data_IF_220366723159
#
_entry.id   IF_220366723159
#
_cell.length_a   1.000
_cell.length_b   1.000
_cell.length_c   1.000
_cell.angle_alpha   90.00
_cell.angle_beta   90.00
_cell.angle_gamma   90.00
#
_symmetry.space_group_name_H-M   'P 1'
#
loop_
_entity.id
_entity.type
_entity.pdbx_description
1 polymer ?
#
# COMPACT_ATOMS: atom_id res chain seq x y z
N UNK A 1 42.14 -12.82 14.09
CA UNK A 1 42.60 -11.02 15.02
C UNK A 1 41.41 -11.06 16.41
N UNK A 2 41.81 -11.48 16.54
CA UNK A 2 41.57 -11.52 18.55
C UNK A 2 41.54 -10.01 18.90
N UNK A 3 40.77 -9.36 20.07
CA UNK A 3 41.02 -8.90 21.14
C UNK A 3 39.46 -7.95 21.56
N UNK A 4 38.76 -8.18 22.04
CA UNK A 4 38.21 -8.56 23.46
C UNK A 4 38.44 -7.07 24.26
N UNK A 5 37.40 -6.54 24.60
CA UNK A 5 36.84 -6.31 26.41
C UNK A 5 37.61 -5.08 26.47
N UNK A 6 36.97 -4.32 27.01
CA UNK A 6 36.57 -3.50 28.44
C UNK A 6 36.04 -2.70 28.51
N UNK A 7 35.30 -1.80 29.80
CA UNK A 7 34.77 -2.13 30.69
C UNK A 7 33.72 -1.03 31.03
N UNK A 8 32.31 -1.12 32.15
CA UNK A 8 31.84 0.10 32.56
C UNK A 8 32.89 -0.02 33.99
N UNK A 9 32.51 1.33 35.00
CA UNK A 9 30.97 1.09 35.18
C UNK A 9 31.45 3.25 35.77
N UNK A 10 30.28 3.37 36.81
CA UNK A 10 29.70 4.46 37.95
C UNK A 10 30.09 5.55 37.51
N UNK A 11 29.09 6.54 37.64
CA UNK A 11 28.92 7.56 38.93
C UNK A 11 27.37 8.00 39.21
N UNK A 12 26.60 7.96 40.41
CA UNK A 12 26.30 8.75 40.73
C UNK A 12 25.83 10.27 40.76
N UNK A 13 24.85 10.89 41.02
CA UNK A 13 24.67 12.13 41.30
C UNK A 13 22.93 12.32 41.29
N UNK A 14 22.33 12.12 42.44
CA UNK A 14 20.80 12.84 42.73
C UNK A 14 21.19 14.45 43.12
N UNK A 15 20.31 14.37 42.66
CA UNK A 15 20.06 16.04 43.01
C UNK A 15 18.45 16.63 42.28
N UNK A 16 17.83 15.85 43.58
CA UNK A 16 16.29 16.59 43.74
C UNK A 16 16.61 18.02 44.35
N UNK A 17 15.88 19.43 43.29
CA UNK A 17 15.85 20.39 43.70
C UNK A 17 14.22 20.54 44.20
N UNK A 18 14.33 20.89 45.50
CA UNK A 18 13.27 21.29 46.21
C UNK A 18 12.43 22.13 45.78
N UNK A 19 11.27 22.92 45.38
CA UNK A 19 10.02 24.04 45.44
C UNK A 19 10.44 23.84 46.51
N UNK A 20 11.25 25.49 46.52
CA UNK A 20 10.77 26.57 47.73
C UNK A 20 9.39 26.85 47.88
N UNK A 21 8.73 26.93 48.67
CA UNK A 21 7.69 27.21 49.75
C UNK A 21 8.12 28.77 50.18
N UNK A 22 7.79 29.58 49.42
CA UNK A 22 8.11 31.22 50.07
C UNK A 22 7.42 31.65 51.26
N UNK A 23 8.51 32.42 52.01
CA UNK A 23 7.96 32.50 53.39
C UNK A 23 6.80 33.86 53.88
N UNK A 24 6.15 33.35 54.38
CA UNK A 24 5.25 34.57 54.53
C UNK A 24 5.82 35.85 54.98
N UNK A 25 5.46 37.15 54.67
CA UNK A 25 5.77 38.16 55.04
C UNK A 25 5.33 38.43 56.83
N UNK A 26 6.58 38.56 57.35
CA UNK A 26 6.05 39.68 58.48
C UNK A 26 5.58 40.71 58.80
N UNK A 27 4.75 41.20 59.11
CA UNK A 27 3.82 42.96 59.37
C UNK A 27 4.65 43.46 60.35
N UNK A 28 4.64 44.37 60.04
CA UNK A 28 5.65 45.22 61.29
C UNK A 28 4.73 45.64 62.73
N UNK A 29 5.59 45.74 63.87
CA UNK A 29 4.62 46.07 65.09
C UNK A 29 4.50 47.12 65.14
N UNK A 30 3.49 48.25 65.11
CA UNK A 30 3.09 49.38 65.69
C UNK A 30 3.09 49.68 67.04
N UNK A 31 4.23 50.02 68.02
CA UNK A 31 4.48 50.63 68.97
C UNK A 31 3.84 51.64 69.39
N UNK A 32 2.56 51.12 70.29
CA UNK A 32 1.47 52.28 70.88
C UNK A 32 1.46 51.97 72.24
N UNK A 33 2.24 52.72 72.39
CA UNK A 33 2.34 52.40 74.20
C UNK A 33 0.63 52.90 74.64
N UNK A 34 0.24 51.77 75.78
CA UNK A 34 -1.20 51.67 76.34
C UNK A 34 -0.84 51.34 77.91
N UNK A 35 -1.73 52.65 78.37
CA UNK A 35 -1.27 52.21 80.10
C UNK A 35 -1.85 50.95 80.53
N UNK A 36 -1.05 50.33 80.94
CA UNK A 36 -0.91 48.94 81.93
C UNK A 36 -2.20 49.52 83.15
N UNK A 37 -3.40 48.84 82.83
CA UNK A 37 -4.02 48.90 83.30
C UNK A 37 -4.26 47.81 84.65
N UNK A 38 -4.28 47.44 85.60
CA UNK A 38 -3.98 45.92 86.12
C UNK A 38 -5.38 45.78 86.06
N UNK A 39 -6.02 44.85 85.26
CA UNK A 39 -7.00 44.39 85.52
C UNK A 39 -6.92 43.08 86.36
N UNK A 40 -7.41 42.52 87.17
CA UNK A 40 -7.49 41.85 88.02
C UNK A 40 -7.77 40.02 87.52
N UNK A 41 -7.23 39.08 87.67
CA UNK A 41 -7.23 37.39 86.89
C UNK A 41 -8.54 37.70 87.26
N UNK A 42 -9.36 37.14 86.39
CA UNK A 42 -11.08 36.64 86.23
C UNK A 42 -10.62 35.01 85.96
N UNK A 43 -10.49 34.76 87.17
CA UNK A 43 -11.02 33.29 87.40
C UNK A 43 -12.08 32.50 86.79
N UNK A 44 -11.70 31.78 84.98
CA UNK A 44 -13.11 31.24 84.64
C UNK A 44 -13.72 30.18 85.51
N UNK A 45 -14.86 30.83 85.57
CA UNK A 45 -15.87 30.00 86.50
C UNK A 45 -15.81 28.22 85.63
N UNK A 46 -15.97 27.63 86.80
CA UNK A 46 -16.14 26.05 86.54
C UNK A 46 -17.05 26.00 85.43
N UNK A 47 -18.27 26.02 85.06
CA UNK A 47 -18.87 26.08 84.06
C UNK A 47 -18.00 26.70 82.54
N UNK A 48 -17.24 27.60 82.53
CA UNK A 48 -16.77 28.00 81.68
C UNK A 48 -15.46 26.83 81.13
N UNK A 49 -14.60 26.02 82.01
CA UNK A 49 -13.95 25.39 82.05
C UNK A 49 -14.55 24.59 81.86
N UNK A 50 -15.49 23.49 81.62
CA UNK A 50 -16.36 22.65 81.46
C UNK A 50 -16.82 22.52 80.32
N UNK A 51 -17.84 23.94 79.58
CA UNK A 51 -17.73 24.03 78.01
C UNK A 51 -16.37 24.16 77.36
N UNK A 52 -15.50 24.81 77.82
CA UNK A 52 -14.16 24.90 77.38
C UNK A 52 -13.59 23.17 76.68
N UNK A 53 -13.49 22.52 77.44
CA UNK A 53 -13.51 20.62 77.68
C UNK A 53 -14.29 20.32 76.56
N UNK A 54 -16.28 20.44 76.93
CA UNK A 54 -17.09 19.93 75.80
C UNK A 54 -16.31 20.40 73.98
N UNK A 55 -16.38 21.94 73.95
CA UNK A 55 -15.77 22.51 72.59
C UNK A 55 -14.60 21.91 72.17
N UNK A 56 -13.45 21.20 73.57
CA UNK A 56 -12.19 20.57 72.44
C UNK A 56 -12.80 19.11 72.23
N UNK A 57 -13.13 18.66 72.85
CA UNK A 57 -14.11 16.99 72.29
C UNK A 57 -14.81 17.31 71.34
N UNK A 58 -15.72 18.16 71.16
CA UNK A 58 -16.65 18.03 69.69
C UNK A 58 -15.41 18.49 68.87
N UNK A 59 -14.47 19.12 69.00
CA UNK A 59 -13.55 19.64 67.98
C UNK A 59 -12.91 18.45 67.56
N UNK A 60 -12.21 17.72 68.47
CA UNK A 60 -11.69 16.73 68.38
C UNK A 60 -12.31 15.25 67.60
N UNK A 61 -13.54 15.17 68.05
CA UNK A 61 -14.30 13.96 67.17
C UNK A 61 -14.91 14.92 65.78
N UNK A 62 -14.51 15.77 65.24
CA UNK A 62 -15.13 16.35 64.09
C UNK A 62 -13.71 16.55 63.29
N UNK A 63 -12.38 16.06 64.03
CA UNK A 63 -11.34 16.13 63.01
C UNK A 63 -10.64 14.36 63.01
N UNK A 64 -11.48 13.55 64.04
CA UNK A 64 -11.66 12.19 63.61
C UNK A 64 -12.37 11.69 62.91
N UNK A 65 -13.62 12.07 62.93
CA UNK A 65 -14.37 12.29 61.51
C UNK A 65 -13.93 12.79 60.36
N UNK A 66 -13.18 13.90 60.30
CA UNK A 66 -12.98 13.85 58.94
C UNK A 66 -11.68 13.27 58.43
N UNK A 67 -10.74 12.89 59.27
CA UNK A 67 -10.16 12.02 58.89
C UNK A 67 -10.42 10.44 58.61
N UNK A 68 -11.04 9.91 59.06
CA UNK A 68 -11.55 8.91 58.91
C UNK A 68 -12.38 8.61 57.21
N UNK A 69 -13.25 9.68 57.09
CA UNK A 69 -13.82 10.08 55.75
C UNK A 69 -12.61 10.23 54.37
N UNK A 70 -11.09 10.81 54.87
CA UNK A 70 -10.47 10.94 53.93
C UNK A 70 -9.32 10.25 54.27
N UNK A 71 -9.51 9.21 55.11
CA UNK A 71 -8.88 7.49 54.60
C UNK A 71 -9.85 6.61 53.52
N UNK A 72 -11.20 6.76 53.79
CA UNK A 72 -12.29 5.94 52.97
C UNK A 72 -12.22 6.70 51.33
N UNK A 73 -11.88 7.82 51.29
CA UNK A 73 -11.95 8.84 50.11
C UNK A 73 -10.07 7.78 49.72
N UNK A 74 -9.67 7.70 49.94
CA UNK A 74 -7.91 7.43 49.64
C UNK A 74 -8.03 5.96 48.86
N UNK A 75 -8.83 5.27 50.23
CA UNK A 75 -9.21 3.77 49.50
C UNK A 75 -9.75 3.41 48.47
N UNK A 76 -10.83 4.32 47.91
CA UNK A 76 -11.56 4.33 46.97
C UNK A 76 -10.85 4.72 45.40
N UNK A 77 -10.55 5.75 45.58
CA UNK A 77 -9.25 6.04 44.97
C UNK A 77 -7.93 5.25 44.52
N UNK A 78 -7.66 4.59 45.76
CA UNK A 78 -6.44 3.33 45.42
C UNK A 78 -7.36 2.13 44.80
N UNK A 79 -8.61 2.04 45.07
CA UNK A 79 -9.04 0.88 44.45
C UNK A 79 -9.71 1.17 42.83
N UNK A 80 -9.97 2.49 42.52
CA UNK A 80 -10.51 2.82 40.97
C UNK A 80 -9.23 2.89 40.02
N UNK A 81 -7.69 3.34 40.37
CA UNK A 81 -6.35 3.40 40.44
C UNK A 81 -6.33 2.27 40.05
N UNK A 82 -6.39 1.00 40.15
CA UNK A 82 -5.93 -0.66 40.13
C UNK A 82 -6.54 -1.13 39.64
N UNK A 83 -8.20 -1.09 39.30
CA UNK A 83 -9.25 -1.48 38.51
C UNK A 83 -9.22 -0.91 36.95
N UNK A 84 -8.39 0.87 36.45
CA UNK A 84 -8.00 1.15 35.87
C UNK A 84 -6.80 0.89 35.37
N UNK A 85 -6.09 0.44 35.77
CA UNK A 85 -4.69 -0.37 35.30
C UNK A 85 -5.20 -1.82 35.17
N UNK A 86 -5.61 -2.20 35.37
CA UNK A 86 -6.15 -3.88 35.16
C UNK A 86 -6.47 -3.62 33.53
N UNK A 87 -7.85 -2.88 33.12
CA UNK A 87 -8.50 -2.67 32.14
C UNK A 87 -7.33 -2.33 30.84
N UNK A 88 -6.44 -1.21 31.87
CA UNK A 88 -5.37 -0.78 30.88
C UNK A 88 -4.85 -2.35 30.41
N UNK A 89 -4.39 -3.08 31.31
CA UNK A 89 -3.51 -4.12 31.01
C UNK A 89 -3.97 -5.07 29.72
N UNK A 90 -5.81 -5.38 30.19
CA UNK A 90 -6.29 -6.55 29.59
C UNK A 90 -6.69 -5.74 28.36
N UNK A 91 -6.54 -4.44 27.83
CA UNK A 91 -6.85 -4.01 26.67
C UNK A 91 -5.40 -3.93 25.66
N UNK A 92 -4.18 -3.57 26.34
CA UNK A 92 -2.96 -3.81 25.95
C UNK A 92 -2.53 -5.16 25.48
N UNK A 93 -3.19 -6.46 26.04
CA UNK A 93 -3.02 -7.65 25.89
C UNK A 93 -4.04 -7.98 24.90
N UNK A 94 -4.46 -7.73 24.66
CA UNK A 94 -5.98 -7.82 23.50
C UNK A 94 -5.29 -7.14 22.00
N UNK A 95 -4.64 -5.78 22.63
CA UNK A 95 -4.37 -5.42 21.25
C UNK A 95 -2.95 -6.17 20.77
N UNK A 96 -2.15 -6.58 21.37
CA UNK A 96 -1.08 -7.65 21.23
C UNK A 96 -1.38 -8.63 20.58
N UNK A 97 -2.53 -8.96 21.06
CA UNK A 97 -3.02 -10.67 20.21
C UNK A 97 -3.68 -10.06 19.26
N UNK A 98 -4.07 -9.17 18.85
CA UNK A 98 -4.93 -8.65 17.27
C UNK A 98 -3.73 -8.55 16.73
N UNK A 99 -2.82 -7.44 16.77
CA UNK A 99 -1.26 -7.42 16.31
C UNK A 99 -0.80 -8.63 15.45
N UNK A 100 -0.83 -9.87 16.85
CA UNK A 100 -0.13 -11.41 16.52
C UNK A 100 -0.84 -11.71 15.19
N UNK A 101 -2.26 -11.63 15.15
CA UNK A 101 -3.20 -12.59 14.49
C UNK A 101 -3.46 -11.91 13.14
N UNK A 102 -3.43 -10.11 12.99
CA UNK A 102 -2.87 -9.37 11.76
C UNK A 102 -1.74 -9.61 11.37
N UNK A 103 -0.54 -9.94 11.53
CA UNK A 103 1.00 -10.61 11.45
C UNK A 103 0.86 -11.94 10.58
N UNK A 104 -0.13 -12.61 11.57
CA UNK A 104 -0.19 -13.87 10.61
C UNK A 104 -0.90 -14.45 9.81
N UNK A 105 -1.88 -13.44 9.59
CA UNK A 105 -3.04 -13.39 8.44
C UNK A 105 -2.21 -12.54 7.27
N UNK A 106 -1.48 -11.54 7.45
CA UNK A 106 -0.80 -10.77 6.40
C UNK A 106 0.41 -11.99 6.14
N UNK A 107 0.90 -12.89 6.45
CA UNK A 107 2.20 -13.56 6.38
C UNK A 107 1.50 -14.37 5.30
N UNK A 108 0.48 -15.28 5.66
CA UNK A 108 -0.21 -16.33 5.03
C UNK A 108 -0.98 -15.38 3.49
N UNK A 109 -1.63 -14.60 3.37
CA UNK A 109 -1.91 -13.54 2.40
C UNK A 109 -0.99 -13.49 1.33
N UNK A 110 0.75 -12.83 1.90
CA UNK A 110 1.91 -13.13 1.36
C UNK A 110 1.95 -14.53 0.43
N UNK A 111 2.05 -15.52 1.48
CA UNK A 111 2.17 -16.82 1.07
C UNK A 111 1.44 -17.29 0.05
N UNK A 112 0.24 -17.11 -0.01
CA UNK A 112 -0.92 -17.21 -0.87
C UNK A 112 -0.90 -16.85 -2.12
N UNK A 113 -0.19 -14.90 -1.91
CA UNK A 113 -0.18 -14.40 -3.25
C UNK A 113 1.55 -14.79 -3.85
N UNK A 114 2.06 -15.33 -3.59
CA UNK A 114 3.38 -16.14 -4.03
C UNK A 114 3.38 -17.20 -4.37
N UNK A 115 2.16 -17.83 -4.08
CA UNK A 115 1.51 -19.11 -4.78
C UNK A 115 0.84 -19.24 -5.97
N UNK A 116 -0.33 -18.12 -6.34
CA UNK A 116 -1.55 -17.32 -6.64
C UNK A 116 -0.94 -16.71 -7.94
N UNK A 117 0.50 -16.47 -7.60
CA UNK A 117 1.32 -15.41 -8.77
C UNK A 117 0.88 -14.17 -8.87
N UNK A 118 1.69 -13.36 -10.07
CA UNK A 118 1.38 -11.77 -10.13
C UNK A 118 -0.55 -12.22 -10.33
N UNK A 119 -1.15 -11.29 -9.92
CA UNK A 119 -3.02 -10.70 -10.22
C UNK A 119 -2.86 -10.33 -11.69
N UNK A 120 -3.92 -10.58 -12.16
CA UNK A 120 -4.14 -11.13 -13.69
C UNK A 120 -3.38 -11.68 -14.74
N UNK A 121 -2.22 -12.42 -14.23
CA UNK A 121 -1.14 -13.06 -15.14
C UNK A 121 -1.65 -14.50 -15.43
N UNK A 122 -2.04 -14.44 -16.74
CA UNK A 122 -2.53 -15.47 -17.43
C UNK A 122 -1.43 -16.52 -16.65
N UNK A 123 -2.39 -18.20 -16.52
CA UNK A 123 -2.02 -19.34 -15.55
C UNK A 123 -1.57 -20.44 -16.75
N UNK A 124 -2.35 -20.57 -17.96
CA UNK A 124 -2.16 -21.49 -19.08
C UNK A 124 -1.08 -20.98 -19.79
N UNK A 125 -0.27 -21.19 -19.83
CA UNK A 125 1.03 -21.04 -20.72
C UNK A 125 1.07 -22.49 -21.86
N UNK A 126 2.15 -21.69 -22.71
CA UNK A 126 2.27 -21.82 -24.01
C UNK A 126 3.01 -23.73 -23.53
N UNK A 127 2.73 -24.43 -24.57
CA UNK A 127 3.06 -25.71 -24.61
C UNK A 127 2.08 -26.72 -23.66
N UNK A 128 1.32 -26.27 -22.94
CA UNK A 128 0.25 -26.60 -21.90
C UNK A 128 0.09 -27.55 -22.66
N UNK A 129 -0.82 -28.80 -22.24
CA UNK A 129 -2.33 -29.60 -22.78
C UNK A 129 -3.40 -29.24 -22.23
N UNK A 130 -4.35 -28.78 -23.33
CA UNK A 130 -5.87 -28.76 -22.66
C UNK A 130 -6.78 -30.24 -22.46
N UNK A 131 -7.57 -30.35 -21.75
CA UNK A 131 -8.57 -31.11 -21.69
C UNK A 131 -9.14 -31.70 -23.15
N UNK A 132 -9.41 -32.49 -23.45
CA UNK A 132 -10.37 -32.85 -24.51
C UNK A 132 -11.48 -32.41 -24.38
N UNK A 133 -12.54 -32.28 -23.21
CA UNK A 133 -13.56 -31.78 -23.60
C UNK A 133 -12.97 -30.01 -23.62
N UNK A 134 -12.37 -29.72 -23.32
CA UNK A 134 -12.37 -27.82 -23.63
C UNK A 134 -12.01 -27.53 -25.12
N UNK A 135 -11.44 -28.98 -25.42
CA UNK A 135 -11.42 -28.36 -27.25
C UNK A 135 -12.33 -28.38 -27.65
N UNK A 136 -13.61 -28.85 -27.16
CA UNK A 136 -15.04 -28.90 -27.70
C UNK A 136 -15.74 -27.92 -28.13
N UNK A 137 -15.30 -27.12 -26.82
CA UNK A 137 -15.68 -25.37 -26.69
C UNK A 137 -15.55 -24.83 -27.75
N UNK A 138 -16.69 -23.61 -28.00
CA UNK A 138 -16.10 -22.45 -28.88
C UNK A 138 -14.49 -21.59 -29.03
N UNK A 139 -13.68 -21.34 -29.65
CA UNK A 139 -12.59 -20.59 -29.80
C UNK A 139 -12.53 -19.14 -28.76
N UNK A 140 -14.10 -18.85 -28.50
CA UNK A 140 -14.11 -17.73 -27.63
C UNK A 140 -13.69 -17.96 -26.41
N UNK A 141 -14.12 -19.07 -25.53
CA UNK A 141 -14.02 -19.69 -24.03
C UNK A 141 -13.00 -20.72 -23.78
N UNK A 142 -11.75 -21.10 -24.62
CA UNK A 142 -11.11 -21.68 -24.33
C UNK A 142 -9.44 -20.73 -25.41
N UNK A 143 -8.38 -21.23 -24.91
CA UNK A 143 -7.41 -20.87 -25.33
C UNK A 143 -7.22 -21.92 -26.73
N UNK A 144 -5.95 -21.48 -27.57
CA UNK A 144 -5.94 -21.60 -29.30
C UNK A 144 -4.86 -22.68 -29.15
N UNK A 145 -4.80 -23.46 -29.75
CA UNK A 145 -4.31 -24.31 -29.97
C UNK A 145 -3.61 -24.67 -31.12
N UNK A 146 -2.48 -25.71 -31.38
CA UNK A 146 -2.17 -26.01 -33.16
C UNK A 146 -2.89 -26.41 -34.14
N UNK A 147 -3.79 -27.52 -33.33
CA UNK A 147 -5.26 -27.79 -33.91
C UNK A 147 -5.85 -26.65 -35.02
N UNK A 148 -6.21 -25.45 -33.69
CA UNK A 148 -7.24 -24.72 -34.46
C UNK A 148 -6.81 -24.01 -35.28
N UNK A 149 -4.97 -23.56 -35.43
CA UNK A 149 -4.14 -22.74 -36.36
C UNK A 149 -4.67 -23.55 -37.15
N UNK A 150 -4.39 -24.94 -37.92
CA UNK A 150 -4.24 -25.77 -38.83
C UNK A 150 -5.85 -25.85 -39.57
N UNK A 151 -6.84 -25.35 -38.91
CA UNK A 151 -8.13 -25.35 -39.19
C UNK A 151 -8.77 -23.69 -39.90
N UNK A 152 -7.72 -22.64 -38.68
CA UNK A 152 -7.83 -21.17 -39.54
C UNK A 152 -6.94 -20.89 -40.63
N UNK A 153 -5.74 -22.16 -40.72
CA UNK A 153 -5.28 -22.01 -42.04
C UNK A 153 -5.88 -22.26 -43.09
N UNK A 154 -7.00 -23.50 -43.12
CA UNK A 154 -7.60 -23.82 -44.61
C UNK A 154 -8.76 -22.73 -44.52
N UNK A 155 -9.35 -22.05 -43.41
CA UNK A 155 -10.28 -20.98 -43.57
C UNK A 155 -9.91 -19.78 -44.37
N UNK A 156 -8.35 -19.85 -44.52
CA UNK A 156 -8.01 -18.67 -45.21
C UNK A 156 -7.75 -19.23 -46.65
N UNK A 157 -7.70 -20.48 -46.85
CA UNK A 157 -7.50 -20.85 -48.71
C UNK A 157 -5.94 -20.46 -48.84
N UNK A 158 -5.29 -20.58 -47.61
CA UNK A 158 -3.66 -20.17 -47.98
C UNK A 158 -2.71 -21.59 -47.48
N UNK A 159 -1.56 -21.57 -47.84
CA UNK A 159 -0.80 -22.92 -47.82
C UNK A 159 -0.44 -22.87 -46.78
N UNK A 160 0.27 -23.97 -45.94
CA UNK A 160 0.92 -24.00 -44.29
C UNK A 160 2.30 -23.14 -44.36
N UNK A 161 2.76 -23.23 -45.50
CA UNK A 161 3.80 -22.04 -45.66
C UNK A 161 3.73 -20.64 -45.92
N UNK A 162 2.55 -20.16 -46.51
CA UNK A 162 2.25 -18.98 -46.55
C UNK A 162 1.64 -18.06 -45.11
N UNK A 163 0.89 -18.62 -44.16
CA UNK A 163 0.22 -18.87 -43.06
C UNK A 163 1.12 -18.68 -42.14
N UNK A 164 2.10 -20.37 -42.03
CA UNK A 164 3.51 -19.63 -40.87
C UNK A 164 3.91 -18.12 -41.29
N UNK A 165 4.15 -17.89 -42.59
CA UNK A 165 5.10 -16.25 -42.58
C UNK A 165 3.64 -15.56 -42.32
N UNK A 166 2.76 -15.54 -42.77
CA UNK A 166 1.51 -14.29 -42.22
C UNK A 166 2.00 -14.60 -40.11
N UNK A 167 2.16 -15.65 -39.83
CA UNK A 167 1.77 -15.65 -38.88
C UNK A 167 3.60 -15.14 -38.09
N UNK A 168 4.28 -14.83 -38.77
CA UNK A 168 5.62 -14.67 -38.33
C UNK A 168 6.25 -16.00 -37.56
N UNK A 169 5.97 -16.94 -38.23
CA UNK A 169 6.74 -18.11 -37.67
C UNK A 169 8.21 -18.70 -38.58
N UNK A 170 9.42 -18.62 -38.21
CA UNK A 170 10.57 -18.20 -38.94
C UNK A 170 10.46 -20.15 -39.31
N UNK A 171 10.56 -20.83 -38.40
CA UNK A 171 10.77 -22.46 -38.98
C UNK A 171 9.73 -23.39 -39.36
N UNK A 172 9.94 -23.34 -40.53
CA UNK A 172 8.51 -24.55 -40.98
C UNK A 172 8.62 -25.60 -40.28
N UNK A 173 9.77 -26.27 -39.81
CA UNK A 173 9.50 -27.80 -39.01
C UNK A 173 8.71 -27.73 -37.64
N UNK A 174 9.15 -26.80 -37.32
CA UNK A 174 8.40 -26.36 -35.59
C UNK A 174 6.83 -25.88 -36.15
N UNK A 175 7.10 -25.04 -37.00
CA UNK A 175 5.05 -24.63 -37.61
C UNK A 175 4.27 -26.02 -37.47
N UNK A 176 5.03 -27.37 -38.59
CA UNK A 176 3.95 -28.12 -38.81
C UNK A 176 4.20 -29.39 -37.54
N UNK A 177 5.02 -29.58 -36.57
CA UNK A 177 4.66 -29.97 -35.27
C UNK A 177 4.05 -29.28 -34.26
N UNK A 178 4.07 -28.14 -34.73
CA UNK A 178 3.05 -27.03 -33.89
C UNK A 178 1.25 -27.12 -34.51
N UNK A 179 1.32 -27.33 -35.77
CA UNK A 179 -0.13 -27.55 -36.19
C UNK A 179 -0.84 -28.91 -35.46
N UNK A 180 0.17 -29.92 -35.58
CA UNK A 180 0.05 -31.51 -35.18
C UNK A 180 -0.47 -31.59 -33.71
N UNK A 181 -0.30 -30.85 -32.90
CA UNK A 181 -0.06 -30.43 -31.42
C UNK A 181 -1.38 -30.04 -31.03
N UNK A 182 -2.43 -31.03 -29.42
CA UNK A 182 -3.00 -30.13 -28.78
C UNK A 182 -2.68 -29.34 -27.83
N UNK A 183 -1.23 -28.67 -27.92
CA UNK A 183 -1.11 -27.75 -27.20
C UNK A 183 -1.48 -26.13 -27.19
N UNK A 184 -1.33 -25.37 -26.90
CA UNK A 184 -1.80 -24.21 -26.21
C UNK A 184 -0.53 -23.26 -26.82
N UNK A 185 -0.98 -22.66 -28.13
CA UNK A 185 -0.05 -22.13 -28.73
C UNK A 185 0.70 -21.13 -28.18
N UNK A 186 1.85 -19.92 -28.59
CA UNK A 186 2.50 -18.31 -27.91
C UNK A 186 1.21 -17.86 -28.12
N UNK A 187 1.41 -16.89 -26.60
CA UNK A 187 0.28 -15.70 -26.59
C UNK A 187 0.04 -14.42 -27.97
N UNK A 188 1.16 -14.34 -28.28
CA UNK A 188 1.60 -13.30 -29.33
C UNK A 188 1.17 -13.99 -30.82
N UNK A 189 1.03 -15.77 -30.77
CA UNK A 189 0.46 -15.91 -32.00
C UNK A 189 -0.81 -16.36 -31.63
N UNK A 190 -2.09 -16.40 -30.94
CA UNK A 190 -3.32 -16.36 -30.23
C UNK A 190 -3.84 -14.78 -30.56
N UNK A 191 -3.06 -14.31 -29.94
CA UNK A 191 -3.82 -12.93 -29.97
C UNK A 191 -3.37 -12.53 -31.91
N UNK A 192 -2.61 -13.01 -32.59
CA UNK A 192 -2.94 -12.67 -33.58
C UNK A 192 -3.87 -13.39 -35.05
N UNK A 193 -4.03 -14.86 -34.50
CA UNK A 193 -4.74 -15.46 -34.90
C UNK A 193 -6.31 -14.86 -34.63
N UNK A 194 -6.91 -14.67 -33.72
CA UNK A 194 -7.79 -14.09 -33.20
C UNK A 194 -8.27 -12.61 -34.18
N UNK A 195 -6.94 -11.86 -34.15
CA UNK A 195 -7.18 -11.07 -35.16
C UNK A 195 -7.52 -11.50 -36.56
N UNK A 196 -6.83 -12.15 -37.21
CA UNK A 196 -7.31 -12.83 -38.53
C UNK A 196 -8.46 -13.12 -38.51
N UNK A 197 -9.06 -13.76 -37.58
CA UNK A 197 -10.17 -14.29 -37.50
C UNK A 197 -11.18 -12.95 -37.35
N UNK A 198 -11.46 -12.17 -36.55
CA UNK A 198 -11.94 -10.85 -37.00
C UNK A 198 -11.65 -10.00 -38.41
N UNK A 199 -10.95 -10.08 -39.02
CA UNK A 199 -10.53 -9.32 -40.17
C UNK A 199 -9.46 -9.90 -41.08
N UNK A 200 -9.92 -11.25 -41.77
CA UNK A 200 -9.47 -11.91 -43.02
C UNK A 200 -8.66 -10.78 -44.40
N UNK A 201 -7.37 -10.35 -43.09
CA UNK A 201 -7.08 -9.89 -44.72
C UNK A 201 -4.97 -10.05 -43.74
N UNK A 202 -3.97 -10.32 -43.92
CA UNK A 202 -3.01 -10.37 -43.84
C UNK A 202 -2.45 -8.80 -43.49
N UNK A 203 -1.41 -9.10 -42.59
CA UNK A 203 -0.84 -7.90 -42.13
C UNK A 203 -0.05 -6.61 -43.25
N UNK A 204 -0.49 -5.46 -43.44
CA UNK A 204 -0.02 -4.79 -44.42
C UNK A 204 1.68 -4.47 -44.20
N UNK A 205 2.26 -4.19 -45.55
CA UNK A 205 3.86 -4.22 -46.01
C UNK A 205 4.38 -3.01 -44.82
N UNK A 206 3.92 -2.09 -44.31
CA UNK A 206 3.96 -0.68 -43.64
C UNK A 206 4.58 -1.07 -42.40
N UNK A 207 5.45 -0.81 -41.79
CA UNK A 207 6.01 -1.22 -40.44
C UNK A 207 5.90 -0.46 -39.44
N UNK A 208 5.42 -0.63 -38.44
CA UNK A 208 5.31 0.36 -37.19
C UNK A 208 6.47 -0.11 -36.22
N UNK A 209 6.89 0.93 -35.36
CA UNK A 209 7.86 0.66 -34.40
C UNK A 209 7.33 0.20 -33.43
N UNK A 210 7.58 -0.59 -32.11
CA UNK A 210 6.94 -0.27 -30.77
C UNK A 210 6.40 1.04 -30.40
N UNK A 211 7.00 2.06 -30.11
CA UNK A 211 6.32 3.21 -29.68
C UNK A 211 5.97 4.04 -30.29
N UNK A 212 6.37 4.22 -31.88
CA UNK A 212 5.50 4.41 -32.39
C UNK A 212 3.42 4.17 -32.36
N UNK A 213 3.51 2.99 -32.00
CA UNK A 213 2.01 2.34 -32.12
C UNK A 213 2.02 3.17 -30.35
N UNK A 214 2.54 3.16 -29.86
CA UNK A 214 1.83 3.16 -28.37
C UNK A 214 1.65 4.70 -28.40
N UNK A 215 2.53 5.35 -28.96
CA UNK A 215 2.10 7.18 -29.07
C UNK A 215 0.63 7.45 -29.98
N UNK A 216 0.54 6.70 -31.08
CA UNK A 216 -0.79 7.08 -31.79
C UNK A 216 -2.23 6.26 -30.79
N UNK A 217 -1.69 4.95 -30.05
CA UNK A 217 -2.60 4.28 -29.07
C UNK A 217 -3.46 5.18 -27.98
N UNK A 218 -1.99 5.73 -27.16
CA UNK A 218 -2.04 6.03 -25.90
C UNK A 218 -1.92 7.27 -25.68
N UNK A 219 -1.54 7.97 -26.72
CA UNK A 219 -0.82 9.43 -26.52
C UNK A 219 -1.63 10.18 -26.34
N UNK A 220 -3.05 10.54 -27.17
CA UNK A 220 -3.96 11.04 -26.67
C UNK A 220 -5.29 10.92 -25.61
N UNK A 221 -4.95 9.14 -25.12
CA UNK A 221 -5.40 9.33 -23.68
C UNK A 221 -4.50 9.73 -22.67
N UNK A 222 -2.99 9.52 -22.62
CA UNK A 222 -1.64 10.04 -21.95
C UNK A 222 -2.42 11.54 -21.80
N UNK A 223 -2.93 12.31 -22.45
CA UNK A 223 -2.65 14.10 -22.57
C UNK A 223 -4.14 14.45 -22.00
N UNK A 224 -5.15 13.58 -22.19
CA UNK A 224 -6.64 13.80 -21.33
C UNK A 224 -6.50 13.40 -19.83
N UNK A 225 -5.91 12.26 -19.37
CA UNK A 225 -5.61 11.78 -17.81
C UNK A 225 -4.79 12.62 -17.00
N UNK A 226 -3.38 13.47 -17.92
CA UNK A 226 -2.84 14.16 -16.71
C UNK A 226 -3.08 15.58 -16.99
N UNK A 227 -2.48 16.08 -15.68
CA UNK A 227 -2.77 17.35 -15.09
C UNK A 227 -1.99 18.02 -16.15
N UNK A 228 -2.53 18.76 -16.61
CA UNK A 228 -2.17 20.45 -17.92
C UNK A 228 -1.08 21.07 -16.83
N UNK A 229 0.01 20.92 -17.79
CA UNK A 229 1.35 21.30 -16.55
C UNK A 229 2.21 21.04 -16.00
N UNK A 230 1.57 19.82 -15.31
CA UNK A 230 2.73 18.77 -14.53
C UNK A 230 2.95 17.59 -15.60
N UNK A 231 4.51 17.97 -15.57
CA UNK A 231 5.17 17.24 -16.42
C UNK A 231 5.56 15.64 -15.57
N UNK A 232 5.94 15.74 -14.24
CA UNK A 232 5.85 14.67 -13.85
C UNK A 232 4.36 13.78 -13.70
N UNK A 233 3.35 14.37 -13.55
CA UNK A 233 1.99 13.48 -13.38
C UNK A 233 2.19 12.77 -15.16
N UNK A 234 2.20 13.70 -16.29
CA UNK A 234 2.28 13.13 -16.89
C UNK A 234 3.42 12.03 -17.58
N UNK A 235 4.67 12.47 -17.12
CA UNK A 235 5.66 10.71 -17.20
C UNK A 235 5.01 9.51 -16.44
N UNK A 236 4.27 9.93 -15.23
CA UNK A 236 3.33 8.92 -14.04
C UNK A 236 2.34 8.55 -14.66
N UNK A 237 1.74 8.83 -15.77
CA UNK A 237 0.62 8.37 -16.53
C UNK A 237 0.35 7.96 -17.71
N UNK A 238 2.15 8.18 -18.75
CA UNK A 238 2.68 7.45 -19.63
C UNK A 238 3.58 6.33 -19.09
N UNK A 239 4.05 6.12 -17.92
CA UNK A 239 4.58 5.30 -17.04
C UNK A 239 3.62 3.64 -16.83
N UNK A 240 2.40 4.18 -16.85
CA UNK A 240 1.15 3.55 -16.45
C UNK A 240 0.41 2.82 -17.77
N UNK A 241 0.94 3.61 -18.90
CA UNK A 241 -0.20 3.37 -20.14
C UNK A 241 1.06 2.31 -20.50
N UNK A 242 2.34 2.30 -20.37
CA UNK A 242 3.20 1.44 -21.54
C UNK A 242 3.39 0.10 -20.62
N UNK A 243 2.83 0.26 -19.28
CA UNK A 243 2.70 -1.15 -18.64
C UNK A 243 1.77 -1.99 -19.04
N UNK A 244 0.53 -1.11 -19.37
CA UNK A 244 -0.77 -1.62 -19.54
C UNK A 244 -0.58 -1.99 -21.29
N UNK A 245 -0.01 -1.59 -22.25
CA UNK A 245 0.49 -1.77 -23.60
C UNK A 245 1.46 -2.56 -23.70
N UNK A 246 2.62 -2.70 -22.58
CA UNK A 246 3.03 -4.51 -22.41
C UNK A 246 2.20 -5.52 -22.03
N UNK A 247 1.44 -5.42 -21.09
CA UNK A 247 0.56 -6.38 -20.39
C UNK A 247 -0.15 -7.10 -22.02
N UNK A 248 -0.98 -5.85 -22.42
CA UNK A 248 -1.54 -6.54 -23.76
C UNK A 248 -1.06 -7.48 -24.46
N UNK A 249 0.21 -7.49 -24.70
CA UNK A 249 0.97 -8.30 -25.29
C UNK A 249 1.42 -9.74 -24.69
N UNK A 250 1.13 -10.09 -23.23
CA UNK A 250 1.81 -10.46 -22.37
C UNK A 250 3.42 -10.66 -22.07
N UNK A 251 3.86 -9.22 -22.38
CA UNK A 251 5.23 -8.59 -21.65
C UNK A 251 5.10 -8.06 -20.26
N UNK A 252 6.51 -8.22 -19.49
CA UNK A 252 6.54 -7.81 -18.36
C UNK A 252 6.56 -6.21 -18.52
N UNK A 253 6.44 -5.71 -17.62
CA UNK A 253 7.19 -4.12 -17.68
C UNK A 253 8.59 -3.59 -17.53
N UNK A 254 9.36 -4.66 -17.60
CA UNK A 254 10.78 -4.33 -18.59
C UNK A 254 10.78 -4.14 -19.91
N UNK A 255 10.11 -4.90 -20.87
CA UNK A 255 9.97 -4.92 -22.09
C UNK A 255 9.51 -3.45 -22.51
N UNK A 256 8.48 -2.92 -21.44
CA UNK A 256 8.39 -1.01 -22.20
C UNK A 256 9.16 -0.16 -21.86
N UNK A 257 9.79 -0.26 -21.53
CA UNK A 257 11.53 0.20 -21.51
C UNK A 257 12.26 0.06 -22.46
N UNK A 258 12.48 -1.01 -23.09
CA UNK A 258 13.46 -1.35 -23.95
C UNK A 258 12.72 -1.41 -25.49
N UNK A 259 11.20 -1.22 -25.48
CA UNK A 259 10.84 -0.59 -26.52
C UNK A 259 10.64 0.72 -26.32
N UNK A 260 10.49 1.67 -25.22
CA UNK A 260 10.10 3.25 -25.54
C UNK A 260 11.52 3.80 -25.66
N UNK A 261 12.64 3.51 -24.72
CA UNK A 261 14.44 3.89 -24.70
C UNK A 261 15.06 3.38 -25.90
N UNK A 262 14.13 2.87 -27.27
CA UNK A 262 14.80 2.81 -28.52
C UNK A 262 16.34 2.14 -28.56
N UNK A 263 16.81 1.27 -27.13
CA UNK A 263 18.06 1.03 -27.37
C UNK A 263 18.96 -0.34 -28.83
N UNK A 264 19.90 0.27 -29.34
CA UNK A 264 19.96 -0.66 -30.14
C UNK A 264 20.28 -2.37 -30.30
N UNK A 265 19.46 -2.76 -30.79
CA UNK A 265 19.07 -4.05 -30.62
C UNK A 265 18.02 -4.65 -29.90
N UNK A 266 16.87 -3.74 -29.73
CA UNK A 266 15.81 -3.96 -28.95
C UNK A 266 14.59 -4.35 -29.70
N UNK A 267 14.94 -4.59 -31.48
CA UNK A 267 13.84 -5.70 -32.37
C UNK A 267 13.11 -6.08 -31.72
N UNK A 268 11.14 -6.06 -31.43
CA UNK A 268 10.68 -6.93 -31.54
C UNK A 268 10.45 -7.91 -32.27
N UNK A 269 9.94 -9.28 -31.84
CA UNK A 269 9.92 -10.45 -32.03
C UNK A 269 8.88 -10.19 -33.58
N UNK A 270 9.49 -10.79 -34.48
CA UNK A 270 8.54 -10.45 -35.87
C UNK A 270 7.37 -10.79 -36.28
N UNK A 271 6.66 -11.54 -34.91
CA UNK A 271 5.29 -12.36 -34.52
C UNK A 271 4.94 -10.75 -34.12
N UNK A 272 5.26 -10.44 -33.11
CA UNK A 272 4.87 -8.64 -32.46
C UNK A 272 4.72 -7.41 -33.67
N UNK A 273 5.83 -7.56 -34.53
CA UNK A 273 5.44 -6.63 -35.61
C UNK A 273 4.31 -6.72 -36.31
N UNK A 274 3.95 -8.20 -36.86
CA UNK A 274 3.00 -8.18 -37.77
C UNK A 274 2.00 -7.72 -36.77
N UNK A 275 1.76 -8.34 -36.06
CA UNK A 275 0.46 -7.99 -34.70
C UNK A 275 0.50 -6.73 -34.52
N UNK A 276 1.54 -5.66 -34.77
CA UNK A 276 0.83 -4.20 -34.78
C UNK A 276 1.28 -3.64 -35.67
N UNK A 277 1.15 -4.20 -36.85
CA UNK A 277 1.02 -3.94 -38.22
C UNK A 277 -0.60 -4.51 -38.46
N UNK A 278 -0.85 -5.59 -38.40
CA UNK A 278 -2.48 -5.66 -38.13
C UNK A 278 -3.26 -5.12 -37.32
N UNK A 279 -2.61 -4.56 -36.29
CA UNK A 279 -3.75 -3.80 -35.03
C UNK A 279 -3.68 -2.30 -35.85
N UNK A 280 -3.07 -2.10 -36.81
CA UNK A 280 -2.77 -0.71 -36.84
C UNK A 280 -3.51 -0.62 -38.04
N UNK A 281 -3.96 -1.67 -38.98
CA UNK A 281 -4.85 -2.13 -40.19
C UNK A 281 -6.46 -1.80 -39.56
N UNK A 282 -6.49 -2.11 -38.08
CA UNK A 282 -7.99 -2.07 -38.11
C UNK A 282 -8.59 -0.83 -37.79
N UNK A 283 -9.88 -0.22 -37.73
CA UNK A 283 -10.88 0.51 -37.82
C UNK A 283 -10.57 1.49 -36.42
N UNK A 284 -10.58 0.80 -35.25
CA UNK A 284 -10.40 1.40 -33.93
C UNK A 284 -9.39 0.54 -33.48
N UNK A 285 -7.79 0.81 -33.73
CA UNK A 285 -7.05 -0.33 -33.33
C UNK A 285 -6.30 -0.29 -31.69
N UNK A 286 -6.83 0.99 -30.69
CA UNK A 286 -6.98 0.74 -29.50
C UNK A 286 -7.52 -0.46 -29.28
N UNK A 287 -9.20 -0.31 -29.18
CA UNK A 287 -10.01 -0.95 -29.19
C UNK A 287 -10.14 -2.52 -29.32
N UNK A 288 -9.36 -2.95 -30.14
CA UNK A 288 -9.36 -4.07 -31.05
C UNK A 288 -8.59 -5.06 -29.75
N UNK A 289 -7.03 -3.78 -29.93
CA UNK A 289 -5.79 -4.42 -29.08
C UNK A 289 -6.48 -4.74 -27.50
N UNK A 290 -7.07 -4.05 -27.27
CA UNK A 290 -7.34 -4.40 -25.62
C UNK A 290 -8.46 -5.30 -25.71
N UNK A 291 -9.73 -5.64 -26.20
CA UNK A 291 -10.60 -6.14 -26.64
C UNK A 291 -10.11 -7.76 -26.61
N UNK A 292 -9.37 -7.89 -27.71
CA UNK A 292 -8.68 -9.41 -28.07
C UNK A 292 -7.45 -8.98 -27.00
N UNK A 293 -7.10 -8.82 -26.28
CA UNK A 293 -6.38 -9.29 -25.07
C UNK A 293 -6.73 -9.55 -24.01
N UNK A 294 -7.84 -8.84 -23.75
CA UNK A 294 -8.99 -9.28 -22.32
C UNK A 294 -9.32 -10.44 -22.82
N UNK A 295 -9.86 -11.16 -24.43
CA UNK A 295 -10.03 -12.34 -24.57
C UNK A 295 -9.05 -13.61 -24.10
N UNK A 296 -7.80 -13.08 -24.74
CA UNK A 296 -6.43 -14.33 -24.55
C UNK A 296 -6.32 -14.27 -23.15
N UNK A 297 -6.64 -13.06 -22.35
CA UNK A 297 -6.06 -13.33 -21.40
C UNK A 297 -7.20 -14.09 -20.16
N UNK A 298 -8.11 -13.60 -20.60
CA UNK A 298 -9.90 -14.52 -19.73
C UNK A 298 -9.34 -15.87 -20.41
N UNK A 299 -9.34 -16.47 -21.31
CA UNK A 299 -9.26 -18.00 -21.81
C UNK A 299 -8.17 -18.90 -21.19
N UNK A 300 -7.26 -18.03 -20.94
CA UNK A 300 -6.04 -18.01 -19.94
C UNK A 300 -5.77 -18.26 -18.80
N UNK A 301 -6.76 -18.09 -18.27
CA UNK A 301 -7.29 -18.13 -16.60
C UNK A 301 -6.63 -16.22 -15.76
N UNK A 302 -6.14 -15.60 -16.70
CA UNK A 302 -5.67 -14.61 -16.19
C UNK A 302 -7.04 -13.28 -16.68
N UNK A 303 -6.64 -12.30 -15.82
CA UNK A 303 -7.50 -10.63 -16.67
C UNK A 303 -6.37 -9.47 -16.68
N UNK A 304 -6.65 -9.28 -18.10
CA UNK A 304 -6.26 -8.07 -18.39
C UNK A 304 -6.05 -6.85 -17.58
N UNK A 305 -7.29 -6.29 -17.60
CA UNK A 305 -7.30 -4.94 -16.31
C UNK A 305 -6.95 -5.21 -15.16
N UNK A 306 -7.00 -5.89 -14.23
CA UNK A 306 -6.22 -6.36 -13.31
C UNK A 306 -4.39 -6.53 -13.48
N UNK A 307 -4.22 -7.19 -14.06
CA UNK A 307 -2.61 -6.99 -14.82
C UNK A 307 -2.00 -5.42 -15.26
N UNK A 308 -2.67 -4.99 -16.21
CA UNK A 308 -2.71 -3.38 -16.50
C UNK A 308 -3.37 -2.65 -16.21
N UNK A 309 -3.73 -2.43 -15.56
CA UNK A 309 -5.11 -1.27 -15.11
C UNK A 309 -5.15 0.25 -16.09
N UNK A 310 -6.44 0.47 -16.27
CA UNK A 310 -6.61 1.84 -16.87
C UNK A 310 -5.78 3.24 -15.65
N UNK A 311 -5.31 4.28 -16.30
CA UNK A 311 -4.95 4.93 -15.48
C UNK A 311 -6.54 5.68 -15.21
N UNK A 312 -6.82 6.18 -13.87
CA UNK A 312 -7.50 6.72 -12.97
C UNK A 312 -7.13 8.36 -13.23
N UNK A 313 -7.56 9.10 -13.62
CA UNK A 313 -7.82 10.65 -13.40
C UNK A 313 -7.81 11.07 -12.06
N UNK A 314 -6.47 12.07 -11.87
CA UNK A 314 -6.45 12.38 -10.20
C UNK A 314 -6.32 11.08 -9.34
N UNK A 315 -6.00 10.10 -9.57
CA UNK A 315 -5.67 9.16 -8.26
C UNK A 315 -4.19 9.67 -7.89
N UNK A 316 -4.29 9.20 -6.76
CA UNK A 316 -2.49 9.86 -5.82
C UNK A 316 -1.72 8.84 -6.40
N UNK A 317 -0.58 9.45 -6.59
CA UNK A 317 0.63 9.18 -7.04
C UNK A 317 0.83 8.05 -5.84
N UNK A 318 1.39 6.67 -6.31
CA UNK A 318 1.72 6.04 -5.30
C UNK A 318 3.16 5.91 -5.41
N UNK A 319 4.36 6.55 -4.42
CA UNK A 319 5.41 6.85 -4.61
C UNK A 319 5.97 5.63 -3.69
N UNK A 320 6.91 4.59 -4.47
CA UNK A 320 7.34 3.88 -4.46
C UNK A 320 8.38 4.35 -3.82
N UNK A 321 8.22 4.18 -2.18
CA UNK A 321 9.18 4.20 -1.42
C UNK A 321 9.26 3.08 -0.17
N UNK A 322 9.71 2.42 0.44
CA UNK A 322 9.41 1.93 2.43
C UNK A 322 8.56 3.68 3.00
N UNK A 323 7.05 3.12 2.76
CA UNK A 323 6.81 4.04 3.81
C UNK A 323 7.75 4.25 5.14
N UNK A 324 8.18 5.05 5.47
CA UNK A 324 8.97 5.29 6.63
C UNK A 324 7.87 4.82 8.21
N UNK A 325 8.05 4.20 8.37
CA UNK A 325 7.26 3.59 9.56
C UNK A 325 7.73 4.52 10.75
N UNK A 326 7.67 5.47 10.72
CA UNK A 326 7.90 6.37 11.94
C UNK A 326 7.26 7.97 11.66
N UNK A 327 6.19 7.97 10.60
CA UNK A 327 5.54 9.39 10.23
C UNK A 327 4.04 9.42 10.73
N UNK A 328 3.42 8.07 11.37
CA UNK A 328 2.18 8.29 11.61
C UNK A 328 2.15 8.41 12.81
N UNK A 329 3.54 8.20 13.54
CA UNK A 329 3.34 8.37 15.20
C UNK A 329 2.92 9.68 15.91
N UNK A 330 3.76 10.48 14.77
CA UNK A 330 4.44 11.74 15.38
C UNK A 330 3.74 12.91 14.93
N UNK A 331 2.59 12.96 14.65
CA UNK A 331 1.68 13.92 14.56
C UNK A 331 1.02 14.55 15.36
N UNK A 332 1.42 14.31 16.79
CA UNK A 332 0.16 14.64 17.87
C UNK A 332 1.40 15.10 18.95
N UNK A 333 2.57 15.47 18.55
CA UNK A 333 3.52 16.48 19.80
C UNK A 333 3.73 17.54 18.68
N UNK A 334 3.44 18.65 18.71
CA UNK A 334 3.63 19.87 18.31
C UNK A 334 4.08 20.74 19.17
N UNK A 335 5.64 20.70 18.95
CA UNK A 335 6.61 21.51 19.37
C UNK A 335 6.61 22.86 18.82
N UNK A 336 6.86 23.51 19.28
CA UNK A 336 7.31 24.86 18.88
C UNK A 336 8.67 25.30 19.16
N UNK A 337 9.86 25.11 18.01
CA UNK A 337 10.92 26.29 17.71
C UNK A 337 10.61 27.19 17.60
N UNK A 338 10.67 28.37 17.88
CA UNK A 338 11.18 29.58 17.39
C UNK A 338 11.74 29.60 16.43
N UNK A 339 12.00 29.98 15.31
CA UNK A 339 12.88 29.96 14.38
C UNK A 339 13.62 31.59 14.33
N UNK A 340 14.50 31.89 15.19
CA UNK A 340 14.66 33.69 14.83
C UNK A 340 14.96 33.95 13.43
N UNK A 341 14.39 35.30 12.69
CA UNK A 341 14.43 35.52 11.90
C UNK A 341 16.20 36.25 11.60
N UNK A 342 16.75 35.76 10.57
CA UNK A 342 18.05 36.11 10.21
C UNK A 342 17.12 37.37 9.24
N UNK A 343 17.50 39.03 9.92
CA UNK A 343 17.40 40.15 9.30
C UNK A 343 18.68 39.81 8.11
N UNK A 344 18.52 40.63 7.11
CA UNK A 344 19.57 41.22 5.97
C UNK A 344 20.29 41.85 6.43
#
# INVERSE_FOLDING_TARGET
MSTNTKAAPAARKISAKAVAKSPAARKPVATAAAKKRVSKPRVPSQKQLLARQERREKKEIERAERSAKRLLQIELAKKERLAAREERQKQREAAKLAERLARKEAKAAKKLARKLGRPGVPTIKKDMEIDHSELLKPWSERPLTGRDVDTLCKRFDLNASEFASALGLQNRFAFAKLLRSSKVIPFDVEMLCRLYDESPSPAPWRKYEADEVFRLLYGPLIDQVSIAGDAEDRHHVEMQYSKRFTSALDRSSSTAYRWMEKSEGSGARLVIDLLLRKIMSMPNPLEALERVSTVVHRVRGGDFETRGPAPIPGAPRSKRGRASGRSAARRGSAMPLPIRSLTL
#
